data_IF_302936289669
#
_entry.id   IF_302936289669
#
_cell.length_a   1.000
_cell.length_b   1.000
_cell.length_c   1.000
_cell.angle_alpha   90.00
_cell.angle_beta   90.00
_cell.angle_gamma   90.00
#
_symmetry.space_group_name_H-M   'P 1'
#
loop_
_entity.id
_entity.type
_entity.pdbx_description
1 polymer ?
#
# COMPACT_ATOMS: atom_id res chain seq x y z
N UNK A 1 36.33 -26.37 15.96
CA UNK A 1 37.63 -26.37 14.60
C UNK A 1 36.96 -25.68 13.35
N UNK A 2 38.13 -24.81 12.52
CA UNK A 2 37.87 -23.66 11.79
C UNK A 2 37.21 -24.35 10.75
N UNK A 3 36.92 -24.22 9.41
CA UNK A 3 36.89 -24.78 7.76
C UNK A 3 36.60 -23.37 7.17
N UNK A 4 37.61 -22.45 7.08
CA UNK A 4 37.43 -21.59 5.64
C UNK A 4 37.59 -22.60 4.50
N UNK A 5 36.38 -21.96 3.40
CA UNK A 5 36.94 -22.33 2.00
C UNK A 5 36.40 -21.24 0.87
N UNK A 6 37.25 -20.52 0.55
CA UNK A 6 37.04 -19.21 -0.77
C UNK A 6 36.42 -19.53 -1.47
N UNK A 7 35.97 -18.93 -2.18
CA UNK A 7 35.40 -18.54 -3.68
C UNK A 7 36.58 -18.14 -4.27
N UNK A 8 36.44 -18.82 -5.58
CA UNK A 8 37.57 -18.20 -6.78
C UNK A 8 36.70 -17.35 -7.84
N UNK A 9 37.56 -16.73 -8.36
CA UNK A 9 36.95 -15.44 -9.43
C UNK A 9 37.82 -15.65 -10.20
N UNK A 10 37.19 -15.38 -12.09
CA UNK A 10 38.50 -15.27 -13.02
C UNK A 10 37.78 -16.39 -13.98
N UNK A 11 37.84 -16.15 -15.46
CA UNK A 11 38.12 -15.16 -16.33
C UNK A 11 37.11 -15.16 -17.60
N UNK A 12 37.15 -14.16 -18.39
CA UNK A 12 36.42 -13.61 -19.17
C UNK A 12 36.48 -14.49 -20.63
N UNK A 13 35.70 -14.95 -21.65
CA UNK A 13 35.93 -15.13 -22.58
C UNK A 13 35.30 -14.89 -24.01
N UNK A 14 35.75 -13.60 -24.68
CA UNK A 14 34.59 -13.03 -26.16
C UNK A 14 34.82 -14.26 -26.77
N UNK A 15 33.99 -14.98 -27.76
CA UNK A 15 34.50 -14.63 -29.04
C UNK A 15 32.70 -14.83 -30.39
N UNK A 16 32.41 -13.87 -31.44
CA UNK A 16 31.45 -13.33 -31.81
C UNK A 16 30.77 -14.77 -32.99
N UNK A 17 29.65 -14.51 -33.73
CA UNK A 17 28.91 -14.97 -35.24
C UNK A 17 29.36 -14.09 -35.64
N UNK A 18 29.37 -13.34 -37.01
CA UNK A 18 29.38 -13.89 -37.92
C UNK A 18 28.55 -13.11 -38.99
N UNK A 19 28.82 -12.22 -40.17
CA UNK A 19 28.49 -11.25 -41.16
C UNK A 19 27.82 -12.38 -42.28
N UNK A 20 26.84 -12.28 -42.76
CA UNK A 20 26.26 -12.66 -44.20
C UNK A 20 25.72 -11.95 -45.32
N UNK A 21 26.20 -10.93 -46.16
CA UNK A 21 25.81 -10.62 -47.27
C UNK A 21 24.35 -10.46 -48.00
N UNK A 22 23.74 -9.50 -48.07
CA UNK A 22 24.37 -8.77 -49.64
C UNK A 22 22.77 -7.64 -49.51
N UNK A 23 23.72 -7.22 -50.56
CA UNK A 23 22.61 -5.98 -51.39
C UNK A 23 21.16 -6.23 -52.03
N UNK A 24 20.70 -5.37 -52.54
CA UNK A 24 20.59 -3.64 -52.38
C UNK A 24 19.38 -2.94 -53.46
N UNK A 25 18.82 -1.54 -53.35
CA UNK A 25 18.18 -1.08 -54.05
C UNK A 25 16.41 -1.12 -54.16
N UNK A 26 15.28 -0.71 -54.15
CA UNK A 26 15.87 1.53 -54.01
C UNK A 26 14.22 2.09 -53.69
N UNK A 27 14.65 3.42 -53.36
CA UNK A 27 14.07 4.35 -53.79
C UNK A 27 12.44 4.39 -53.65
N UNK A 28 12.21 5.38 -52.26
CA UNK A 28 11.44 6.98 -52.63
C UNK A 28 10.94 7.60 -51.70
N UNK A 29 10.75 8.69 -51.27
CA UNK A 29 10.79 9.42 -50.11
C UNK A 29 9.14 10.19 -50.13
N UNK A 30 8.82 10.36 -49.08
CA UNK A 30 8.00 11.45 -48.62
C UNK A 30 8.10 11.77 -46.84
N UNK A 31 8.59 13.02 -46.64
CA UNK A 31 8.69 12.94 -44.83
C UNK A 31 7.66 13.38 -43.88
N UNK A 32 7.57 13.01 -43.06
CA UNK A 32 6.84 13.50 -41.75
C UNK A 32 6.83 12.50 -40.88
N UNK A 33 8.03 11.92 -40.42
CA UNK A 33 7.91 11.09 -39.30
C UNK A 33 9.32 10.89 -38.49
N UNK A 34 9.28 12.20 -37.21
CA UNK A 34 10.61 12.51 -36.37
C UNK A 34 10.11 11.38 -35.06
N UNK A 35 11.09 10.31 -35.45
CA UNK A 35 11.57 9.42 -34.41
C UNK A 35 12.53 9.85 -33.39
N UNK A 36 11.98 9.12 -32.09
CA UNK A 36 13.24 10.31 -30.97
C UNK A 36 13.94 8.38 -30.97
N UNK A 37 15.39 9.05 -31.39
CA UNK A 37 16.56 8.56 -31.01
C UNK A 37 17.14 8.75 -29.69
N UNK A 38 17.21 7.52 -28.77
CA UNK A 38 17.98 7.58 -28.01
C UNK A 38 19.59 8.64 -27.41
N UNK A 39 19.99 9.76 -26.72
CA UNK A 39 21.23 9.92 -26.81
C UNK A 39 22.15 9.12 -26.11
N UNK A 40 23.35 9.16 -26.70
CA UNK A 40 24.40 8.27 -26.02
C UNK A 40 24.91 9.15 -24.51
N UNK A 41 25.67 8.02 -23.77
CA UNK A 41 25.95 8.97 -22.14
C UNK A 41 27.01 9.99 -22.51
N UNK A 42 27.70 10.40 -23.89
CA UNK A 42 28.63 11.17 -23.97
C UNK A 42 28.38 12.27 -24.38
N UNK A 43 26.62 13.02 -25.04
CA UNK A 43 26.25 13.78 -25.00
C UNK A 43 25.72 14.57 -23.56
N UNK A 44 25.34 14.27 -22.59
CA UNK A 44 25.29 14.70 -21.27
C UNK A 44 26.04 15.74 -20.56
N UNK A 45 27.49 14.97 -20.59
CA UNK A 45 28.53 16.21 -20.09
C UNK A 45 29.00 17.30 -20.59
N UNK A 46 28.99 17.46 -22.44
CA UNK A 46 29.37 18.39 -22.89
C UNK A 46 27.94 19.48 -22.54
N UNK A 47 26.79 19.04 -22.00
CA UNK A 47 25.51 19.71 -22.05
C UNK A 47 25.56 21.12 -20.67
N UNK A 48 26.24 20.79 -19.92
CA UNK A 48 26.80 21.38 -18.56
C UNK A 48 27.22 22.76 -18.77
N UNK A 49 28.26 23.02 -19.35
CA UNK A 49 29.18 23.74 -19.57
C UNK A 49 28.49 25.57 -20.10
N UNK A 50 27.53 25.29 -21.18
CA UNK A 50 27.00 26.48 -21.55
C UNK A 50 25.41 26.83 -20.97
N UNK A 51 25.57 27.52 -19.92
CA UNK A 51 24.52 28.59 -19.86
C UNK A 51 24.40 28.84 -18.28
N UNK A 52 25.15 30.12 -18.36
CA UNK A 52 25.22 31.14 -16.81
C UNK A 52 24.28 32.30 -17.06
N UNK A 53 23.29 32.40 -16.15
CA UNK A 53 23.22 33.95 -15.85
C UNK A 53 21.72 33.95 -16.33
N UNK A 54 20.37 34.26 -15.81
CA UNK A 54 20.10 35.32 -14.55
C UNK A 54 18.70 35.18 -14.42
N UNK A 55 18.38 34.72 -12.72
CA UNK A 55 17.58 35.62 -11.82
C UNK A 55 16.78 35.09 -10.80
N UNK A 56 16.82 35.58 -9.44
CA UNK A 56 16.17 36.04 -8.29
C UNK A 56 16.09 34.65 -7.16
N UNK A 57 17.08 34.89 -6.34
CA UNK A 57 17.04 34.59 -4.95
C UNK A 57 16.12 35.28 -3.90
N UNK A 58 15.58 34.31 -3.43
CA UNK A 58 14.49 35.03 -2.11
C UNK A 58 15.72 34.70 -0.68
N UNK A 59 15.87 36.00 -0.25
CA UNK A 59 16.31 36.45 0.96
C UNK A 59 16.54 35.04 1.91
N UNK A 60 17.29 34.70 2.82
CA UNK A 60 17.44 34.28 3.93
C UNK A 60 18.52 34.88 5.17
N UNK A 61 17.87 34.98 6.59
CA UNK A 61 18.37 35.38 7.44
C UNK A 61 20.03 35.22 7.48
N UNK A 62 20.52 36.43 7.37
CA UNK A 62 22.29 36.46 8.22
C UNK A 62 22.53 35.39 9.67
N UNK A 63 23.38 34.44 9.14
CA UNK A 63 24.36 33.79 10.60
C UNK A 63 25.48 34.09 10.00
N UNK A 64 26.29 34.75 11.14
CA UNK A 64 27.92 35.02 11.20
C UNK A 64 28.70 33.53 10.85
N UNK A 65 29.62 33.93 10.24
CA UNK A 65 30.80 33.43 10.63
C UNK A 65 31.44 32.36 11.45
N UNK A 66 31.12 31.18 11.42
CA UNK A 66 31.33 30.25 13.22
C UNK A 66 33.05 30.29 13.14
N UNK A 67 33.21 31.06 14.48
CA UNK A 67 34.59 30.78 15.31
C UNK A 67 35.68 29.77 15.14
N UNK A 68 36.61 29.50 14.97
CA UNK A 68 37.43 28.56 14.91
C UNK A 68 36.87 28.29 16.37
N UNK A 69 37.61 26.87 16.66
CA UNK A 69 37.16 26.46 18.02
C UNK A 69 37.80 26.61 19.42
N UNK A 70 37.34 27.84 19.62
CA UNK A 70 38.22 28.47 21.45
C UNK A 70 38.59 27.05 22.37
N UNK A 71 39.83 27.69 22.39
CA UNK A 71 40.27 26.72 23.46
C UNK A 71 39.36 26.82 24.92
N UNK A 72 38.83 25.82 25.38
CA UNK A 72 37.84 26.06 26.36
C UNK A 72 39.01 26.10 27.38
N UNK A 73 39.21 26.83 28.16
CA UNK A 73 39.91 27.02 29.81
C UNK A 73 39.54 25.90 30.07
N UNK A 74 40.68 25.17 30.88
CA UNK A 74 40.51 24.40 32.48
C UNK A 74 39.94 24.55 33.37
N UNK A 75 38.57 23.82 33.31
CA UNK A 75 38.24 24.02 34.76
C UNK A 75 38.74 22.94 35.77
N UNK A 76 38.95 24.23 37.09
CA UNK A 76 40.09 23.38 37.73
C UNK A 76 38.86 22.30 39.09
N UNK A 77 39.63 21.08 38.32
CA UNK A 77 38.41 19.85 38.78
C UNK A 77 39.38 19.60 40.48
N UNK A 78 38.86 19.02 41.38
CA UNK A 78 39.50 18.94 42.84
C UNK A 78 39.79 17.60 42.62
N UNK A 79 39.57 16.76 41.66
CA UNK A 79 40.47 15.39 41.56
C UNK A 79 40.45 14.70 40.18
N UNK A 80 41.39 14.41 39.41
CA UNK A 80 41.46 13.84 38.45
C UNK A 80 40.09 12.75 38.34
N UNK A 81 39.93 12.31 39.50
CA UNK A 81 38.23 11.42 39.33
C UNK A 81 37.35 12.45 39.02
N UNK A 82 37.26 13.82 39.55
CA UNK A 82 36.11 14.60 39.20
C UNK A 82 36.13 14.74 38.05
N UNK A 83 37.16 15.36 37.10
CA UNK A 83 37.67 15.51 35.77
C UNK A 83 37.00 14.26 35.18
N UNK A 84 37.55 13.46 35.53
CA UNK A 84 37.35 12.12 34.54
C UNK A 84 35.43 11.98 34.34
N UNK A 85 35.04 11.86 35.48
CA UNK A 85 33.81 11.94 36.02
C UNK A 85 32.61 12.87 34.58
N UNK A 86 33.17 14.21 35.04
CA UNK A 86 32.92 15.18 34.10
C UNK A 86 32.77 15.10 32.60
N UNK A 87 34.16 14.58 32.44
CA UNK A 87 34.33 14.07 31.16
C UNK A 87 33.09 12.82 30.56
N UNK A 88 32.82 11.76 31.66
CA UNK A 88 31.98 10.74 30.83
C UNK A 88 30.61 11.25 30.92
N UNK A 89 30.36 12.05 31.83
CA UNK A 89 29.02 12.90 31.76
C UNK A 89 28.41 13.53 30.57
N UNK A 90 29.41 14.27 30.11
CA UNK A 90 29.58 15.13 28.83
C UNK A 90 29.41 14.30 27.58
N UNK A 91 30.11 13.00 27.41
CA UNK A 91 30.27 12.14 26.67
C UNK A 91 28.85 11.41 26.65
N UNK A 92 28.01 10.94 27.54
CA UNK A 92 27.20 10.57 27.40
C UNK A 92 25.75 11.67 26.67
N UNK A 93 25.80 12.22 26.99
CA UNK A 93 24.59 13.70 27.18
C UNK A 93 25.30 13.71 24.84
N UNK A 94 26.52 13.73 24.40
CA UNK A 94 26.72 14.62 22.86
C UNK A 94 26.41 13.00 22.34
N UNK A 95 26.33 11.76 22.80
CA UNK A 95 25.97 10.48 22.18
C UNK A 95 24.15 10.25 22.20
N UNK A 96 23.86 10.64 23.31
CA UNK A 96 22.43 10.72 23.25
C UNK A 96 21.88 11.94 22.54
N UNK A 97 22.33 13.43 22.60
CA UNK A 97 21.59 14.10 21.20
C UNK A 97 22.00 13.91 19.56
N UNK A 98 22.92 12.97 19.75
CA UNK A 98 22.83 12.37 18.43
C UNK A 98 22.02 11.70 17.51
N UNK A 99 21.57 12.24 16.58
CA UNK A 99 20.49 11.71 15.82
C UNK A 99 20.65 10.57 14.80
N UNK A 100 21.62 10.47 14.54
CA UNK A 100 21.95 9.63 13.10
C UNK A 100 23.09 8.26 13.58
N UNK A 101 23.43 8.10 14.99
CA UNK A 101 24.25 7.17 15.79
C UNK A 101 23.64 5.89 15.48
N UNK A 102 24.29 4.65 14.88
CA UNK A 102 23.14 2.96 15.43
C UNK A 102 24.04 2.57 16.68
N UNK A 103 22.94 2.17 16.77
CA UNK A 103 22.65 1.69 18.50
C UNK A 103 24.08 1.45 19.08
N UNK A 104 24.69 0.23 18.61
CA UNK A 104 25.76 -0.50 18.36
C UNK A 104 26.58 0.38 18.77
N UNK A 105 27.40 1.26 17.60
CA UNK A 105 28.33 2.02 17.77
C UNK A 105 28.05 2.94 18.54
N UNK A 106 27.02 3.33 19.62
CA UNK A 106 26.51 4.16 20.91
C UNK A 106 26.78 3.36 21.57
N UNK A 107 26.60 2.36 21.98
CA UNK A 107 26.96 1.17 23.01
C UNK A 107 28.46 1.47 23.09
N UNK A 108 28.80 0.86 21.96
CA UNK A 108 30.36 0.30 22.08
C UNK A 108 31.08 1.43 22.58
N UNK A 109 30.98 3.05 22.38
CA UNK A 109 31.71 3.98 22.45
C UNK A 109 31.28 4.31 24.02
N UNK A 110 30.02 4.45 24.53
CA UNK A 110 29.77 4.53 26.03
C UNK A 110 30.48 3.63 27.04
N UNK A 111 30.39 2.22 26.53
CA UNK A 111 31.15 1.13 27.20
C UNK A 111 32.74 1.72 27.36
N UNK A 112 33.71 1.73 26.35
CA UNK A 112 34.88 2.48 25.92
C UNK A 112 35.29 3.44 27.32
N UNK A 113 34.13 4.64 26.79
CA UNK A 113 34.67 5.75 28.01
C UNK A 113 34.30 5.60 29.82
N UNK A 114 33.28 4.47 29.96
CA UNK A 114 32.92 4.09 31.11
C UNK A 114 34.39 3.63 31.48
N UNK A 115 34.94 2.75 31.11
CA UNK A 115 36.51 1.81 30.95
C UNK A 115 37.31 3.02 31.75
N UNK A 116 37.64 3.59 30.72
CA UNK A 116 38.63 4.82 31.42
C UNK A 116 38.24 5.77 32.26
N UNK A 117 36.94 5.80 32.98
CA UNK A 117 36.63 6.33 34.09
C UNK A 117 36.90 5.20 35.33
N UNK A 118 36.47 4.09 34.79
CA UNK A 118 36.90 3.63 36.09
C UNK A 118 38.71 2.88 36.54
N UNK A 119 39.44 3.17 35.07
CA UNK A 119 40.95 2.96 35.46
C UNK A 119 41.26 4.19 35.77
N UNK A 120 40.97 5.64 35.76
CA UNK A 120 41.08 6.81 36.41
C UNK A 120 40.83 6.76 37.98
N UNK A 121 39.51 6.00 38.23
CA UNK A 121 39.42 5.88 39.53
C UNK A 121 39.80 4.86 40.31
N UNK A 122 40.48 3.85 39.82
CA UNK A 122 41.27 2.73 40.16
C UNK A 122 43.15 3.59 40.57
N UNK A 123 43.41 4.10 39.60
CA UNK A 123 44.75 4.87 39.35
C UNK A 123 44.77 5.54 40.93
N UNK A 124 43.44 6.33 41.19
CA UNK A 124 43.75 7.40 42.49
C UNK A 124 43.33 6.89 43.36
N UNK A 125 42.42 5.93 43.65
CA UNK A 125 42.23 4.55 44.61
C UNK A 125 43.90 4.13 45.12
N UNK A 126 45.03 3.71 44.28
CA UNK A 126 45.96 3.50 44.33
C UNK A 126 46.83 4.11 45.00
N UNK A 127 47.01 5.62 45.06
CA UNK A 127 47.80 6.60 45.10
C UNK A 127 47.21 7.00 46.72
N UNK A 128 45.73 6.74 46.99
CA UNK A 128 45.56 7.29 48.80
C UNK A 128 45.82 6.16 49.30
N UNK A 129 45.88 4.28 48.97
CA UNK A 129 46.35 3.57 50.00
C UNK A 129 48.04 3.85 49.65
N UNK A 130 48.57 4.52 49.06
CA UNK A 130 49.88 4.03 49.05
C UNK A 130 50.63 5.10 49.73
N UNK A 131 49.56 6.65 50.34
CA UNK A 131 49.78 7.18 50.96
C UNK A 131 49.72 7.57 52.23
N UNK A 132 48.69 6.40 52.50
CA UNK A 132 48.30 5.80 54.03
C UNK A 132 49.64 4.85 54.78
N UNK A 133 50.42 4.67 53.70
CA UNK A 133 51.19 3.85 54.69
C UNK A 133 52.64 4.24 55.12
N UNK A 134 52.51 5.61 55.37
CA UNK A 134 53.92 6.81 55.31
C UNK A 134 53.64 7.18 56.88
N UNK A 135 52.32 6.98 57.25
CA UNK A 135 52.18 8.02 59.06
C UNK A 135 51.82 7.12 59.80
N UNK A 136 52.12 6.04 59.84
CA UNK A 136 51.77 4.90 60.76
C UNK A 136 53.19 4.11 61.55
N UNK A 137 54.09 5.18 62.19
CA UNK A 137 54.43 4.86 63.41
C UNK A 137 54.16 5.68 64.46
N UNK A 138 53.19 5.56 65.77
CA UNK A 138 53.76 4.67 66.33
C UNK A 138 52.74 4.39 67.65
N UNK A 139 52.85 3.46 68.50
CA UNK A 139 51.91 3.16 69.78
C UNK A 139 50.83 2.77 69.20
N UNK A 140 50.18 1.26 69.72
CA UNK A 140 50.00 0.42 70.92
C UNK A 140 48.64 0.93 71.51
N UNK A 141 47.86 -0.56 71.61
CA UNK A 141 46.88 -1.05 72.99
C UNK A 141 45.55 -0.06 72.92
N UNK A 142 44.48 -0.73 72.45
CA UNK A 142 43.60 -1.30 73.52
C UNK A 142 42.17 -1.27 72.80
N UNK A 143 42.12 -3.20 72.92
CA UNK A 143 40.71 -3.50 72.66
C UNK A 143 39.95 -2.49 73.70
N UNK A 144 38.67 -2.07 73.62
CA UNK A 144 37.13 -1.56 74.15
C UNK A 144 36.24 -0.55 73.55
N UNK A 145 35.77 -1.23 73.06
CA UNK A 145 34.20 -0.16 72.59
C UNK A 145 33.80 -0.53 71.35
N UNK A 146 33.22 -1.34 71.64
CA UNK A 146 32.25 -2.19 70.70
C UNK A 146 30.82 -2.52 71.17
N UNK A 147 30.44 -0.81 71.58
CA UNK A 147 28.79 -1.13 71.71
C UNK A 147 28.05 0.52 71.44
N UNK A 148 29.23 1.51 70.95
CA UNK A 148 28.49 2.47 70.74
C UNK A 148 28.35 2.86 69.39
N UNK A 149 29.21 2.50 68.58
CA UNK A 149 29.10 2.21 67.17
C UNK A 149 27.73 2.05 66.46
N UNK A 150 27.20 1.04 66.76
CA UNK A 150 26.02 0.42 66.58
C UNK A 150 24.67 1.10 66.17
N UNK A 151 24.11 2.06 67.52
CA UNK A 151 22.93 2.60 66.75
C UNK A 151 23.16 3.53 66.00
N UNK A 152 23.91 4.33 65.63
CA UNK A 152 24.37 5.48 65.30
C UNK A 152 24.12 4.98 63.30
N UNK A 153 24.23 3.95 63.10
CA UNK A 153 24.59 3.09 61.62
C UNK A 153 22.50 2.76 61.59
N UNK A 154 22.07 2.16 62.28
CA UNK A 154 20.73 1.40 62.19
C UNK A 154 19.39 2.90 61.97
N UNK A 155 19.84 3.93 62.79
CA UNK A 155 19.06 5.16 62.62
C UNK A 155 18.94 5.55 61.32
N UNK A 156 20.48 5.99 60.73
CA UNK A 156 20.83 6.04 59.04
C UNK A 156 20.38 5.30 58.34
N UNK A 157 20.31 3.90 58.13
CA UNK A 157 19.61 2.72 57.35
C UNK A 157 18.13 2.93 57.74
N UNK A 158 17.41 3.24 59.21
CA UNK A 158 16.11 3.20 58.71
C UNK A 158 15.49 4.58 58.46
N UNK A 159 16.22 5.61 58.50
CA UNK A 159 15.56 6.88 58.04
C UNK A 159 16.23 6.56 56.18
N UNK A 160 16.70 5.93 56.22
CA UNK A 160 17.20 5.63 54.19
C UNK A 160 16.09 4.74 53.92
N UNK A 161 15.76 3.95 54.86
CA UNK A 161 14.16 2.53 54.59
C UNK A 161 12.94 3.22 53.99
N UNK A 162 12.73 4.67 55.04
CA UNK A 162 11.85 5.03 55.05
C UNK A 162 12.10 6.22 53.50
N UNK A 163 12.73 6.85 53.54
CA UNK A 163 12.58 7.87 52.42
C UNK A 163 12.45 6.52 51.08
N UNK A 164 13.34 5.20 50.81
CA UNK A 164 13.01 4.22 49.87
C UNK A 164 11.44 4.08 49.79
N UNK A 165 10.95 3.65 50.62
CA UNK A 165 9.40 3.49 51.30
C UNK A 165 8.47 4.72 50.51
N UNK A 166 8.82 6.04 50.99
CA UNK A 166 7.97 7.04 50.22
C UNK A 166 8.20 7.07 48.60
N UNK A 167 9.60 7.10 48.23
CA UNK A 167 9.84 7.00 46.63
C UNK A 167 9.04 5.58 45.81
N UNK A 168 8.96 4.70 46.72
CA UNK A 168 8.33 3.52 46.27
C UNK A 168 6.63 3.60 45.92
N UNK A 169 6.02 4.21 47.14
CA UNK A 169 5.08 4.76 46.64
C UNK A 169 4.27 5.83 45.78
N UNK A 170 5.35 6.81 45.75
CA UNK A 170 5.41 8.21 44.58
C UNK A 170 5.23 7.59 43.23
N UNK A 171 6.43 6.41 43.24
CA UNK A 171 6.46 5.85 41.72
C UNK A 171 5.32 4.89 41.41
N UNK A 172 4.14 4.39 42.32
CA UNK A 172 3.10 3.76 41.75
C UNK A 172 1.90 4.75 41.70
N UNK A 173 2.07 5.78 42.65
CA UNK A 173 0.88 6.43 42.07
C UNK A 173 1.14 7.31 40.77
N UNK A 174 2.24 7.74 40.43
CA UNK A 174 2.95 8.17 39.12
C UNK A 174 2.50 6.95 38.09
N UNK A 175 2.56 5.98 38.10
CA UNK A 175 2.21 4.54 37.25
C UNK A 175 0.61 4.62 37.10
N UNK A 176 -0.05 4.71 38.35
CA UNK A 176 -1.75 4.91 38.32
C UNK A 176 -2.13 6.22 37.45
N UNK A 177 -1.72 7.42 37.75
CA UNK A 177 -1.47 8.40 36.93
C UNK A 177 -1.69 8.20 35.32
N UNK A 178 -0.05 8.00 34.73
CA UNK A 178 0.33 7.26 33.94
C UNK A 178 -1.08 6.88 32.87
N UNK A 179 -1.63 5.34 33.49
CA UNK A 179 -2.48 4.31 33.30
C UNK A 179 -3.52 5.50 32.51
N UNK A 180 -4.06 5.78 34.26
CA UNK A 180 -5.52 7.12 33.72
C UNK A 180 -5.11 7.64 32.36
N UNK A 181 -4.09 8.71 32.44
CA UNK A 181 -4.16 9.68 31.02
C UNK A 181 -3.64 8.60 29.95
N UNK A 182 -3.51 7.84 29.50
CA UNK A 182 -3.55 6.30 28.69
C UNK A 182 -4.81 6.03 28.28
N UNK A 183 -5.75 5.70 29.53
CA UNK A 183 -7.23 5.51 29.30
C UNK A 183 -7.82 6.52 28.84
N UNK A 184 -7.77 7.92 29.49
CA UNK A 184 -8.47 9.31 29.01
C UNK A 184 -7.67 9.60 27.03
N UNK A 185 -6.96 9.15 26.67
CA UNK A 185 -6.24 8.81 25.70
C UNK A 185 -6.93 8.02 24.17
N UNK A 186 -7.12 6.90 24.81
CA UNK A 186 -8.05 5.50 24.32
C UNK A 186 -9.53 6.03 23.74
N UNK A 187 -10.00 6.42 25.24
CA UNK A 187 -11.43 7.31 24.58
C UNK A 187 -11.43 8.33 24.29
N UNK A 188 -10.20 9.32 23.48
CA UNK A 188 -10.72 10.41 23.25
C UNK A 188 -10.11 10.27 21.63
N UNK A 189 -9.66 9.70 20.91
CA UNK A 189 -9.68 9.03 19.37
C UNK A 189 -9.30 7.59 19.19
N UNK A 190 -10.23 7.25 18.27
CA UNK A 190 -9.91 6.06 17.50
C UNK A 190 -8.68 5.84 16.58
N UNK A 191 -7.79 5.18 17.11
CA UNK A 191 -6.24 5.15 16.63
C UNK A 191 -6.90 4.73 15.28
N UNK A 192 -5.73 4.98 14.00
CA UNK A 192 -5.83 4.64 12.67
C UNK A 192 -5.73 3.02 12.47
N UNK A 193 -5.36 2.37 13.59
CA UNK A 193 -5.40 0.89 13.78
C UNK A 193 -7.01 0.87 14.23
N UNK A 194 -7.44 0.94 14.75
CA UNK A 194 -8.74 0.75 15.35
C UNK A 194 -9.79 0.93 14.05
N UNK A 195 -9.72 2.50 13.64
CA UNK A 195 -10.74 2.44 12.28
C UNK A 195 -10.40 1.58 11.44
N UNK A 196 -9.16 0.90 11.04
CA UNK A 196 -8.93 -0.06 9.88
C UNK A 196 -9.79 -1.58 10.18
N UNK A 197 -9.84 -1.54 11.58
CA UNK A 197 -10.14 -2.94 12.03
C UNK A 197 -11.46 -2.86 12.18
N UNK A 198 -12.41 -1.66 12.22
CA UNK A 198 -13.52 -1.18 12.59
C UNK A 198 -14.08 -1.07 11.47
N UNK A 199 -13.50 -0.89 9.90
CA UNK A 199 -13.99 -1.14 8.83
C UNK A 199 -14.55 -3.16 8.88
N UNK A 200 -16.15 -3.18 8.74
CA UNK A 200 -16.49 -4.35 8.76
C UNK A 200 -15.55 -5.36 7.50
N UNK A 201 -15.58 -6.42 7.56
CA UNK A 201 -14.45 -7.45 6.56
C UNK A 201 -15.07 -7.43 5.68
N UNK A 202 -14.96 -6.57 4.61
CA UNK A 202 -15.90 -6.49 3.44
C UNK A 202 -16.36 -7.84 3.22
N UNK A 203 -17.25 -8.30 2.88
CA UNK A 203 -17.38 -9.85 2.44
C UNK A 203 -17.89 -9.02 1.17
N UNK A 204 -17.63 -10.37 0.13
CA UNK A 204 -17.40 -9.90 -1.49
C UNK A 204 -18.93 -9.92 -1.27
N UNK A 205 -19.35 -8.99 -2.26
CA UNK A 205 -20.65 -8.60 -2.51
C UNK A 205 -21.23 -9.99 -3.00
N UNK A 206 -22.58 -10.39 -2.17
CA UNK A 206 -23.15 -11.71 -2.57
C UNK A 206 -23.51 -11.24 -4.17
N UNK A 207 -22.85 -11.88 -4.86
CA UNK A 207 -22.79 -11.52 -6.33
C UNK A 207 -23.70 -12.99 -6.75
N UNK A 208 -24.70 -12.43 -7.20
CA UNK A 208 -26.02 -13.14 -7.43
C UNK A 208 -25.76 -13.29 -9.51
N UNK A 209 -25.24 -13.57 -10.10
CA UNK A 209 -24.49 -13.52 -11.32
C UNK A 209 -25.70 -14.30 -12.03
N UNK A 210 -26.24 -13.52 -13.07
CA UNK A 210 -27.50 -13.83 -14.31
C UNK A 210 -26.87 -14.75 -15.46
N UNK A 211 -27.53 -15.90 -15.74
CA UNK A 211 -27.48 -16.16 -16.76
C UNK A 211 -28.53 -16.01 -17.61
N UNK A 212 -27.60 -15.54 -19.15
CA UNK A 212 -28.88 -14.75 -20.07
C UNK A 212 -28.91 -15.39 -21.74
N UNK A 213 -29.52 -15.09 -21.70
CA UNK A 213 -29.46 -15.18 -23.48
C UNK A 213 -30.18 -13.87 -24.32
N UNK A 214 -30.18 -13.84 -25.22
CA UNK A 214 -30.59 -12.85 -26.58
C UNK A 214 -31.46 -13.70 -27.25
N UNK A 215 -32.33 -13.23 -27.30
CA UNK A 215 -33.28 -13.64 -28.72
C UNK A 215 -33.85 -12.59 -29.38
N UNK A 216 -33.78 -12.68 -30.77
CA UNK A 216 -33.86 -12.17 -31.77
C UNK A 216 -35.36 -12.86 -32.78
N UNK A 217 -35.89 -11.90 -33.43
CA UNK A 217 -36.02 -12.82 -34.86
C UNK A 217 -35.34 -12.49 -35.87
N UNK A 218 -35.84 -13.73 -37.14
CA UNK A 218 -35.38 -14.08 -38.23
C UNK A 218 -35.56 -13.04 -39.52
N UNK A 219 -36.94 -12.27 -39.02
CA UNK A 219 -37.52 -11.53 -39.71
C UNK A 219 -37.10 -9.81 -39.25
N UNK A 220 -36.53 -9.24 -39.98
CA UNK A 220 -35.63 -8.37 -39.65
C UNK A 220 -36.92 -6.79 -39.40
N UNK A 221 -37.92 -7.26 -40.10
CA UNK A 221 -38.82 -5.57 -39.92
C UNK A 221 -39.46 -6.23 -38.76
N UNK A 222 -39.42 -7.67 -37.56
CA UNK A 222 -40.36 -7.33 -36.26
C UNK A 222 -39.97 -6.65 -35.50
N UNK A 223 -40.84 -6.25 -34.17
CA UNK A 223 -40.08 -5.23 -33.49
C UNK A 223 -40.31 -5.69 -32.13
N UNK A 224 -39.42 -5.37 -31.54
CA UNK A 224 -39.07 -6.02 -29.97
C UNK A 224 -40.27 -6.24 -28.98
N UNK A 225 -41.63 -5.77 -29.43
CA UNK A 225 -42.36 -5.62 -29.09
C UNK A 225 -43.53 -7.00 -29.56
N UNK A 226 -43.35 -7.31 -30.64
CA UNK A 226 -43.92 -8.35 -31.33
C UNK A 226 -42.98 -9.90 -30.94
N UNK A 227 -41.81 -9.90 -30.75
CA UNK A 227 -41.04 -10.63 -30.01
C UNK A 227 -41.88 -11.02 -28.59
N UNK A 228 -41.66 -9.81 -27.92
CA UNK A 228 -41.76 -9.94 -26.38
C UNK A 228 -43.28 -10.55 -26.68
N UNK A 229 -44.34 -10.50 -27.40
CA UNK A 229 -45.88 -10.91 -27.19
C UNK A 229 -45.61 -12.32 -27.66
N UNK A 230 -44.94 -12.73 -28.93
CA UNK A 230 -44.25 -14.18 -29.03
C UNK A 230 -44.32 -15.22 -27.85
N UNK A 231 -43.18 -14.69 -26.98
CA UNK A 231 -42.73 -14.94 -25.99
C UNK A 231 -43.60 -14.98 -24.91
N UNK A 232 -44.45 -14.42 -24.61
CA UNK A 232 -45.29 -14.20 -23.57
C UNK A 232 -45.89 -15.76 -24.26
N UNK A 233 -47.00 -15.85 -25.17
CA UNK A 233 -47.32 -16.59 -25.90
C UNK A 233 -46.75 -17.93 -25.66
N UNK A 234 -45.81 -18.37 -26.08
CA UNK A 234 -44.99 -19.89 -26.00
C UNK A 234 -44.89 -19.77 -24.50
N UNK A 235 -44.50 -18.74 -23.79
CA UNK A 235 -44.33 -19.18 -22.26
C UNK A 235 -45.90 -19.41 -21.47
N UNK A 236 -46.78 -19.44 -22.32
CA UNK A 236 -48.11 -19.47 -21.28
C UNK A 236 -48.88 -20.55 -21.80
N UNK A 237 -48.24 -21.35 -23.63
CA UNK A 237 -48.95 -22.64 -23.87
C UNK A 237 -47.88 -23.84 -22.88
N UNK A 238 -46.93 -23.48 -22.29
CA UNK A 238 -45.70 -24.64 -21.59
C UNK A 238 -45.95 -24.31 -20.37
N UNK A 239 -47.15 -25.50 -19.18
CA UNK A 239 -47.24 -25.27 -18.15
C UNK A 239 -45.76 -25.90 -17.32
N UNK A 240 -44.24 -25.94 -18.25
CA UNK A 240 -43.24 -25.89 -17.40
C UNK A 240 -42.41 -25.08 -17.41
N UNK A 241 -42.96 -23.36 -17.79
CA UNK A 241 -42.14 -22.48 -18.07
C UNK A 241 -41.18 -22.16 -16.93
N UNK A 242 -39.58 -21.95 -17.73
CA UNK A 242 -38.79 -21.65 -16.50
C UNK A 242 -38.68 -19.99 -16.24
N UNK A 243 -38.75 -19.83 -14.75
CA UNK A 243 -38.72 -18.51 -14.24
C UNK A 243 -37.88 -17.74 -14.60
N UNK A 244 -38.47 -16.75 -15.44
CA UNK A 244 -37.43 -15.48 -15.74
C UNK A 244 -37.14 -14.27 -14.50
N UNK A 245 -35.92 -14.07 -14.29
CA UNK A 245 -35.55 -13.49 -13.39
C UNK A 245 -35.78 -11.97 -13.98
N UNK A 246 -35.42 -11.31 -14.81
CA UNK A 246 -35.91 -10.26 -16.06
C UNK A 246 -35.27 -10.21 -17.47
N UNK A 247 -36.53 -9.24 -17.68
CA UNK A 247 -36.71 -9.63 -19.27
C UNK A 247 -35.83 -7.92 -19.63
N UNK A 248 -35.38 -7.74 -20.19
CA UNK A 248 -34.90 -6.25 -21.47
C UNK A 248 -35.06 -6.41 -22.32
N UNK A 249 -35.69 -5.08 -23.26
CA UNK A 249 -35.09 -4.94 -24.66
C UNK A 249 -34.20 -4.17 -24.40
N UNK A 250 -33.28 -4.08 -26.02
CA UNK A 250 -31.65 -3.59 -26.46
C UNK A 250 -32.42 -3.23 -27.22
N UNK A 251 -31.10 -2.18 -27.84
CA UNK A 251 -31.23 -1.79 -29.53
C UNK A 251 -31.45 -2.68 -30.21
N UNK A 252 -31.94 -2.41 -31.72
CA UNK A 252 -31.72 -2.99 -32.52
C UNK A 252 -32.66 -4.74 -32.60
N UNK A 253 -33.75 -4.75 -31.92
CA UNK A 253 -35.01 -5.32 -31.88
C UNK A 253 -34.98 -6.33 -30.83
N UNK A 254 -34.11 -6.63 -30.50
CA UNK A 254 -33.50 -7.89 -29.32
C UNK A 254 -34.09 -7.83 -27.92
N UNK A 255 -34.21 -9.24 -27.80
CA UNK A 255 -34.80 -8.95 -25.96
C UNK A 255 -33.69 -10.03 -25.20
N UNK A 256 -33.36 -9.32 -24.36
CA UNK A 256 -32.45 -9.93 -23.33
C UNK A 256 -33.07 -10.60 -22.27
N UNK A 257 -33.07 -12.07 -21.95
CA UNK A 257 -33.69 -12.76 -20.51
C UNK A 257 -32.74 -13.41 -20.19
N UNK A 258 -32.79 -12.97 -18.54
CA UNK A 258 -31.75 -13.80 -17.42
C UNK A 258 -32.82 -14.67 -16.86
N UNK A 259 -31.55 -15.25 -16.15
CA UNK A 259 -32.16 -16.66 -15.50
C UNK A 259 -31.39 -16.73 -13.87
N UNK A 260 -31.56 -17.13 -13.21
CA UNK A 260 -31.13 -17.21 -11.87
C UNK A 260 -30.10 -18.37 -11.90
N UNK A 261 -30.11 -19.50 -12.92
CA UNK A 261 -29.12 -20.81 -12.88
C UNK A 261 -29.16 -20.88 -14.11
N UNK A 262 -27.34 -21.66 -14.12
CA UNK A 262 -27.36 -22.10 -16.15
C UNK A 262 -28.39 -23.20 -16.32
N UNK A 263 -28.54 -23.64 -15.34
CA UNK A 263 -29.86 -25.24 -15.86
C UNK A 263 -31.34 -24.36 -16.16
N UNK A 264 -31.65 -23.34 -15.59
CA UNK A 264 -32.60 -23.03 -16.20
C UNK A 264 -32.27 -22.07 -17.31
N UNK A 265 -31.57 -21.52 -17.54
CA UNK A 265 -30.95 -20.10 -19.24
C UNK A 265 -31.25 -21.77 -19.89
N UNK A 266 -30.80 -22.88 -19.67
CA UNK A 266 -30.40 -23.88 -20.83
C UNK A 266 -31.65 -24.67 -21.28
N UNK A 267 -32.52 -24.77 -19.84
CA UNK A 267 -34.20 -25.48 -20.36
C UNK A 267 -35.04 -24.61 -20.97
N UNK A 268 -34.55 -22.83 -21.04
CA UNK A 268 -35.06 -22.12 -21.77
C UNK A 268 -34.79 -21.84 -22.93
N UNK A 269 -33.75 -21.94 -23.58
CA UNK A 269 -32.97 -21.90 -24.85
C UNK A 269 -33.55 -23.57 -25.46
N UNK A 270 -33.65 -24.30 -24.95
CA UNK A 270 -33.75 -25.93 -25.35
C UNK A 270 -35.80 -25.50 -25.84
N UNK A 271 -36.29 -24.57 -25.13
CA UNK A 271 -37.90 -24.77 -25.46
C UNK A 271 -38.13 -23.74 -26.47
N UNK A 272 -37.28 -22.53 -26.53
CA UNK A 272 -37.48 -22.07 -27.34
C UNK A 272 -37.30 -21.95 -28.79
N UNK A 273 -36.34 -23.37 -28.80
CA UNK A 273 -35.92 -23.52 -29.58
C UNK A 273 -36.55 -24.68 -30.43
N UNK A 274 -37.26 -25.43 -29.63
CA UNK A 274 -38.62 -25.86 -30.00
C UNK A 274 -39.92 -25.39 -30.61
N UNK A 275 -40.28 -24.47 -30.19
CA UNK A 275 -40.77 -23.68 -31.10
C UNK A 275 -40.65 -23.65 -31.74
N UNK A 276 -41.86 -23.45 -32.79
CA UNK A 276 -41.67 -23.54 -34.47
C UNK A 276 -41.98 -22.28 -34.86
N UNK A 277 -41.54 -20.90 -34.22
CA UNK A 277 -41.35 -19.48 -34.54
C UNK A 277 -40.11 -19.54 -34.86
N UNK A 278 -40.38 -18.04 -35.30
CA UNK A 278 -38.68 -17.92 -35.99
C UNK A 278 -38.00 -16.94 -35.10
N UNK A 279 -37.75 -17.33 -34.18
CA UNK A 279 -37.17 -16.52 -33.15
C UNK A 279 -35.72 -17.45 -33.18
N UNK A 280 -34.91 -16.80 -32.94
CA UNK A 280 -33.19 -17.06 -33.09
C UNK A 280 -32.81 -16.86 -31.49
N UNK A 281 -32.34 -17.36 -31.12
CA UNK A 281 -31.72 -18.06 -29.23
C UNK A 281 -29.60 -17.96 -29.30
N UNK A 282 -29.58 -16.93 -29.02
CA UNK A 282 -28.15 -16.77 -28.59
C UNK A 282 -28.17 -16.44 -26.92
N UNK A 283 -26.97 -17.38 -26.99
CA UNK A 283 -26.61 -17.87 -25.20
C UNK A 283 -25.16 -16.43 -25.01
N UNK A 284 -25.52 -15.48 -23.90
CA UNK A 284 -24.73 -14.68 -23.05
C UNK A 284 -23.72 -14.94 -22.35
N UNK A 285 -22.63 -15.62 -22.55
CA UNK A 285 -21.33 -15.79 -21.94
C UNK A 285 -21.48 -14.78 -21.14
N UNK A 286 -21.35 -15.35 -19.78
CA UNK A 286 -20.68 -14.06 -18.38
C UNK A 286 -19.57 -14.40 -18.47
N UNK A 287 -18.84 -12.93 -18.27
CA UNK A 287 -17.64 -12.67 -18.21
C UNK A 287 -16.98 -12.78 -17.09
N UNK A 288 -15.53 -13.62 -17.10
CA UNK A 288 -14.83 -13.65 -15.92
C UNK A 288 -14.43 -12.45 -14.90
N UNK A 289 -14.14 -12.89 -13.73
CA UNK A 289 -14.28 -11.46 -12.64
C UNK A 289 -12.58 -10.81 -12.65
N UNK A 290 -12.69 -9.93 -11.94
CA UNK A 290 -11.27 -9.31 -12.21
C UNK A 290 -10.93 -8.83 -10.97
N UNK A 291 -9.56 -9.09 -10.62
CA UNK A 291 -9.08 -8.95 -9.23
C UNK A 291 -7.45 -7.89 -9.33
N UNK A 292 -7.62 -7.20 -8.39
CA UNK A 292 -6.50 -6.18 -8.34
C UNK A 292 -5.17 -6.46 -7.50
N UNK A 293 -4.21 -6.62 -7.62
CA UNK A 293 -2.96 -6.59 -6.83
C UNK A 293 -2.23 -4.94 -6.71
N UNK A 294 -2.14 -4.76 -5.50
CA UNK A 294 -1.67 -3.60 -5.25
C UNK A 294 -0.12 -3.58 -5.19
N UNK A 295 0.34 -2.40 -5.38
CA UNK A 295 1.89 -1.60 -5.29
C UNK A 295 2.65 -2.91 -6.15
N UNK A 296 2.00 -4.21 -6.83
CA UNK A 296 3.26 -4.31 -7.46
C UNK A 296 4.52 -3.91 -8.36
N UNK A 297 5.65 -4.40 -7.97
CA UNK A 297 6.64 -3.93 -9.08
C UNK A 297 6.98 -3.97 -9.95
N UNK A 298 7.66 -2.73 -10.86
CA UNK A 298 7.50 -2.26 -12.33
C UNK A 298 8.36 -3.43 -13.23
N UNK A 299 8.99 -4.07 -12.56
CA UNK A 299 10.19 -4.82 -12.86
C UNK A 299 9.33 -6.25 -13.86
N UNK A 300 8.30 -6.73 -13.46
CA UNK A 300 7.74 -7.77 -14.12
C UNK A 300 6.97 -7.36 -15.25
N UNK A 301 7.52 -8.70 -16.67
CA UNK A 301 6.48 -8.36 -17.86
C UNK A 301 5.14 -9.39 -17.25
N UNK A 302 3.93 -9.14 -18.50
CA UNK A 302 2.54 -9.92 -17.76
C UNK A 302 3.00 -11.36 -17.25
N UNK A 303 4.04 -11.93 -18.55
CA UNK A 303 4.31 -13.23 -18.34
C UNK A 303 4.90 -14.12 -17.07
N UNK A 304 5.95 -12.52 -16.70
CA UNK A 304 6.83 -12.92 -15.72
C UNK A 304 5.70 -12.93 -14.10
N UNK A 305 4.79 -12.01 -14.48
CA UNK A 305 3.76 -12.52 -13.31
C UNK A 305 3.00 -13.59 -13.04
N UNK A 306 2.95 -14.19 -14.26
CA UNK A 306 2.03 -14.90 -13.73
C UNK A 306 2.98 -16.13 -13.59
N UNK A 307 3.73 -16.69 -14.20
CA UNK A 307 4.80 -17.76 -13.87
C UNK A 307 5.32 -17.16 -12.11
N UNK A 308 5.11 -16.39 -11.56
CA UNK A 308 5.93 -15.73 -10.06
C UNK A 308 4.51 -15.77 -9.47
N UNK A 309 3.23 -15.61 -9.93
CA UNK A 309 1.64 -16.30 -8.80
C UNK A 309 1.55 -17.84 -9.12
N UNK A 310 1.79 -18.45 -10.29
CA UNK A 310 2.03 -19.77 -10.15
C UNK A 310 2.74 -20.69 -9.46
N UNK A 311 4.41 -20.41 -9.21
CA UNK A 311 4.87 -20.70 -8.34
C UNK A 311 5.43 -20.31 -6.96
N UNK A 312 4.77 -19.48 -6.82
CA UNK A 312 4.51 -19.31 -5.24
C UNK A 312 3.17 -19.21 -4.73
N UNK A 313 2.21 -19.67 -5.17
CA UNK A 313 0.90 -19.46 -4.61
C UNK A 313 0.25 -20.99 -4.94
N UNK A 314 0.81 -21.92 -5.07
CA UNK A 314 0.38 -23.69 -5.22
C UNK A 314 -1.05 -23.54 -4.47
N UNK A 315 -1.30 -23.51 -3.57
CA UNK A 315 -2.60 -23.55 -3.06
C UNK A 315 -3.78 -23.01 -3.68
N UNK A 316 -3.28 -21.66 -4.56
CA UNK A 316 -4.56 -20.56 -5.30
C UNK A 316 -4.26 -21.79 -6.74
N UNK A 317 -3.73 -22.47 -6.92
CA UNK A 317 -3.66 -23.10 -8.56
C UNK A 317 -4.15 -24.70 -7.67
N UNK A 318 -4.34 -25.18 -6.94
CA UNK A 318 -4.23 -26.49 -6.72
C UNK A 318 -5.46 -27.00 -7.32
N UNK A 319 -5.95 -28.55 -7.54
CA UNK A 319 -6.63 -29.11 -8.13
C UNK A 319 -7.76 -28.45 -9.05
N UNK A 320 -7.00 -27.45 -10.07
CA UNK A 320 -7.90 -27.10 -11.03
C UNK A 320 -7.98 -27.59 -12.01
N UNK A 321 -8.68 -27.59 -13.00
CA UNK A 321 -9.41 -28.01 -14.06
C UNK A 321 -8.71 -27.10 -14.94
N UNK A 322 -8.18 -27.54 -16.57
CA UNK A 322 -7.77 -26.65 -17.51
C UNK A 322 -8.96 -25.13 -17.65
N UNK A 323 -10.13 -25.37 -17.58
CA UNK A 323 -11.21 -24.19 -17.71
C UNK A 323 -10.93 -23.51 -16.07
N UNK A 324 -10.72 -24.38 -15.17
CA UNK A 324 -10.50 -23.05 -13.83
C UNK A 324 -9.24 -22.20 -13.71
N UNK A 325 -8.04 -23.13 -14.61
CA UNK A 325 -7.04 -22.31 -14.99
C UNK A 325 -6.35 -21.02 -15.37
N UNK A 326 -7.69 -20.07 -15.68
CA UNK A 326 -7.62 -18.85 -16.57
C UNK A 326 -7.03 -17.62 -15.44
N UNK A 327 -5.75 -17.02 -16.28
CA UNK A 327 -5.57 -16.27 -15.75
C UNK A 327 -5.12 -15.14 -16.81
N UNK A 328 -5.12 -13.90 -16.83
CA UNK A 328 -4.76 -12.84 -18.15
C UNK A 328 -4.83 -11.81 -16.98
N UNK A 329 -3.94 -11.05 -17.73
CA UNK A 329 -3.33 -9.89 -16.67
C UNK A 329 -4.25 -8.46 -18.02
N UNK A 330 -4.69 -7.50 -17.76
CA UNK A 330 -5.71 -6.70 -18.10
C UNK A 330 -5.07 -5.17 -18.38
N UNK A 331 -4.84 -4.75 -17.25
CA UNK A 331 -4.07 -3.53 -17.58
C UNK A 331 -3.18 -3.16 -16.20
N UNK A 332 -2.76 -2.05 -16.03
CA UNK A 332 -1.48 -1.55 -15.32
C UNK A 332 -1.90 0.00 -14.90
N UNK A 333 -2.86 0.24 -13.39
CA UNK A 333 -2.79 1.49 -12.60
C UNK A 333 -1.64 1.93 -12.55
N UNK A 334 -1.46 3.02 -12.71
CA UNK A 334 -0.18 3.82 -11.63
C UNK A 334 -0.43 3.89 -10.10
N UNK A 335 0.35 3.32 -9.39
CA UNK A 335 0.34 3.57 -7.81
C UNK A 335 1.11 5.15 -7.63
N UNK A 336 0.88 5.38 -6.21
CA UNK A 336 1.58 6.19 -5.24
C UNK A 336 2.78 6.33 -5.67
N UNK A 337 3.75 4.99 -5.89
CA UNK A 337 4.70 4.84 -5.70
C UNK A 337 5.33 4.23 -7.04
N UNK A 338 6.26 5.79 -7.89
CA UNK A 338 6.63 5.29 -9.33
C UNK A 338 7.13 4.00 -9.71
N UNK A 339 7.43 3.26 -8.74
CA UNK A 339 8.44 2.06 -9.19
C UNK A 339 7.26 0.91 -9.21
N UNK A 340 6.21 1.32 -8.89
CA UNK A 340 5.19 0.16 -8.40
C UNK A 340 4.14 0.34 -9.53
N UNK A 341 2.87 -0.47 -9.59
CA UNK A 341 1.96 -0.42 -10.17
C UNK A 341 1.05 -0.89 -9.62
N UNK A 342 -0.46 -0.96 -9.73
CA UNK A 342 -1.64 -2.35 -9.52
C UNK A 342 -1.96 -2.87 -10.21
N UNK A 343 -1.98 -4.18 -10.36
CA UNK A 343 -2.21 -5.15 -11.73
C UNK A 343 -3.60 -5.30 -11.44
N UNK A 344 -4.19 -5.19 -13.03
CA UNK A 344 -5.77 -6.23 -12.72
C UNK A 344 -5.22 -7.17 -13.18
N UNK A 345 -6.01 -8.23 -12.72
CA UNK A 345 -5.97 -9.34 -13.64
C UNK A 345 -7.40 -9.90 -13.68
N UNK A 346 -7.53 -10.69 -14.74
CA UNK A 346 -9.39 -11.47 -15.34
C UNK A 346 -8.28 -12.72 -14.93
N UNK A 347 -9.17 -13.34 -14.12
CA UNK A 347 -9.43 -14.57 -13.47
C UNK A 347 -10.52 -15.56 -12.97
N UNK A 348 -10.59 -16.97 -13.60
CA UNK A 348 -11.58 -17.96 -13.18
C UNK A 348 -12.09 -17.27 -11.98
N UNK A 349 -13.75 -17.70 -11.66
CA UNK A 349 -14.33 -17.58 -10.67
C UNK A 349 -13.67 -18.24 -9.55
N UNK A 350 -13.56 -19.09 -9.68
CA UNK A 350 -12.59 -20.24 -8.54
C UNK A 350 -11.30 -19.43 -8.03
N UNK A 351 -10.74 -19.27 -8.94
CA UNK A 351 -9.36 -18.30 -8.86
C UNK A 351 -9.86 -16.99 -7.76
N UNK A 352 -10.88 -16.37 -8.55
CA UNK A 352 -11.25 -15.32 -7.70
C UNK A 352 -11.59 -15.28 -6.33
N UNK A 353 -12.37 -16.45 -5.85
CA UNK A 353 -12.43 -16.54 -4.58
C UNK A 353 -11.68 -16.81 -3.95
N UNK A 354 -11.17 -17.80 -4.29
CA UNK A 354 -9.58 -18.49 -3.30
C UNK A 354 -9.19 -17.15 -2.86
N UNK A 355 -8.55 -16.49 -4.20
CA UNK A 355 -7.07 -15.31 -3.95
C UNK A 355 -7.83 -14.13 -3.12
N UNK A 356 -8.79 -13.99 -2.75
CA UNK A 356 -9.73 -13.27 -1.85
C UNK A 356 -9.67 -13.59 -0.61
N UNK A 357 -10.40 -14.29 -0.59
CA UNK A 357 -10.21 -15.54 0.94
C UNK A 357 -8.91 -15.43 1.67
N UNK A 358 -7.64 -15.81 0.74
CA UNK A 358 -6.32 -15.34 1.25
C UNK A 358 -6.12 -13.97 1.43
N UNK A 359 -6.44 -13.15 0.90
CA UNK A 359 -6.28 -11.63 0.91
C UNK A 359 -4.66 -11.12 0.47
N UNK A 360 -3.72 -11.98 0.30
CA UNK A 360 -2.74 -11.55 -0.20
C UNK A 360 -2.60 -12.31 -0.95
N UNK A 361 -1.06 -12.62 -1.76
CA UNK A 361 -0.72 -13.11 -2.79
C UNK A 361 1.02 -13.11 -2.59
N UNK A 362 1.62 -14.20 -2.96
CA UNK A 362 3.35 -14.13 -2.81
C UNK A 362 3.13 -13.35 -4.49
N UNK A 363 4.15 -12.50 -4.69
CA UNK A 363 4.92 -12.21 -6.06
C UNK A 363 6.29 -11.96 -5.53
N UNK A 364 7.23 -12.66 -6.57
CA UNK A 364 8.59 -12.67 -5.75
C UNK A 364 8.80 -13.34 -3.96
N UNK A 365 9.45 -12.50 -3.82
CA UNK A 365 9.49 -12.23 -2.24
C UNK A 365 8.68 -11.24 -1.18
N UNK A 366 7.95 -10.81 -2.09
CA UNK A 366 6.72 -10.20 -0.67
C UNK A 366 5.13 -10.37 -0.78
N UNK A 367 4.48 -10.66 -0.20
CA UNK A 367 3.18 -10.48 -0.10
C UNK A 367 2.89 -9.25 -0.80
N UNK A 368 1.71 -8.95 -1.67
CA UNK A 368 1.11 -8.51 -2.32
C UNK A 368 -0.72 -8.20 -2.40
N UNK A 369 -0.99 -7.44 -1.32
CA UNK A 369 -2.11 -7.38 -0.72
C UNK A 369 -3.13 -7.09 -2.30
N UNK A 370 -4.50 -8.31 -2.11
CA UNK A 370 -5.28 -8.62 -2.90
C UNK A 370 -6.91 -7.57 -2.50
N UNK A 371 -7.34 -7.92 -3.69
CA UNK A 371 -9.09 -7.07 -3.65
C UNK A 371 -9.45 -7.58 -4.93
N UNK A 372 -11.02 -7.33 -4.25
CA UNK A 372 -11.88 -7.52 -5.93
C UNK A 372 -11.90 -5.81 -6.73
N UNK A 373 -12.08 -6.07 -8.21
CA UNK A 373 -11.95 -5.32 -8.81
C UNK A 373 -13.07 -4.78 -9.52
N UNK A 374 -13.97 -4.46 -9.41
CA UNK A 374 -14.90 -3.60 -10.13
C UNK A 374 -14.64 -3.78 -11.85
N UNK A 375 -16.30 -4.23 -12.31
CA UNK A 375 -15.87 -4.15 -13.53
C UNK A 375 -16.37 -3.28 -14.39
N UNK A 376 -17.09 -1.97 -13.66
CA UNK A 376 -17.65 -0.85 -14.02
C UNK A 376 -17.06 0.15 -14.41
N UNK A 377 -17.16 0.38 -15.55
CA UNK A 377 -16.34 1.59 -16.07
C UNK A 377 -16.66 3.13 -15.71
N UNK A 378 -16.22 3.62 -15.08
CA UNK A 378 -16.06 5.25 -15.15
C UNK A 378 -15.67 6.13 -16.71
N UNK A 379 -16.53 6.79 -17.17
CA UNK A 379 -15.57 7.90 -18.14
C UNK A 379 -14.63 8.45 -17.25
N UNK A 380 -13.68 9.07 -17.81
CA UNK A 380 -12.61 9.93 -17.18
C UNK A 380 -13.05 11.61 -18.05
N UNK A 381 -14.24 11.65 -19.14
CA UNK A 381 -14.53 13.25 -19.11
C UNK A 381 -15.45 13.77 -18.32
N UNK A 382 -16.58 12.84 -18.86
CA UNK A 382 -17.95 13.32 -18.16
C UNK A 382 -18.08 12.56 -16.56
N UNK A 383 -17.19 11.56 -16.07
CA UNK A 383 -17.49 10.93 -14.55
C UNK A 383 -18.39 10.20 -14.82
N UNK A 384 -19.50 10.01 -15.58
CA UNK A 384 -20.91 8.59 -15.38
C UNK A 384 -19.91 7.79 -15.78
N UNK A 385 -20.92 6.29 -15.27
CA UNK A 385 -20.60 5.35 -15.78
C UNK A 385 -21.48 4.49 -16.64
N UNK A 386 -21.00 3.31 -16.67
CA UNK A 386 -21.40 2.66 -18.28
C UNK A 386 -20.40 2.93 -19.64
N UNK A 387 -20.18 3.70 -19.66
CA UNK A 387 -18.93 4.15 -20.70
C UNK A 387 -17.58 3.98 -20.46
N UNK A 388 -16.93 4.28 -21.83
CA UNK A 388 -15.79 5.16 -22.29
C UNK A 388 -15.73 6.17 -22.37
N UNK A 389 -14.34 6.63 -22.51
CA UNK A 389 -14.29 8.15 -22.74
C UNK A 389 -14.25 8.27 -24.34
N UNK A 390 -14.09 7.13 -24.99
CA UNK A 390 -14.24 6.83 -26.79
C UNK A 390 -15.57 6.92 -27.03
N UNK A 391 -16.50 6.70 -26.16
CA UNK A 391 -17.63 6.61 -26.21
C UNK A 391 -18.80 7.44 -25.55
N UNK A 392 -18.11 8.42 -24.96
CA UNK A 392 -18.22 9.63 -24.66
C UNK A 392 -19.47 10.92 -25.14
N UNK A 393 -20.32 11.03 -25.16
CA UNK A 393 -20.84 12.18 -25.80
C UNK A 393 -20.79 13.80 -25.54
N UNK A 394 -20.11 13.71 -23.83
CA UNK A 394 -19.95 14.90 -23.66
C UNK A 394 -18.85 16.19 -24.16
N UNK A 395 -18.81 17.08 -24.69
CA UNK A 395 -17.27 17.89 -25.20
C UNK A 395 -16.55 18.20 -24.02
N UNK A 396 -17.40 18.64 -22.83
CA UNK A 396 -16.35 19.16 -22.04
C UNK A 396 -15.84 18.12 -20.80
N UNK A 397 -14.33 18.29 -19.95
CA UNK A 397 -14.58 17.15 -18.90
C UNK A 397 -15.54 17.94 -17.84
N UNK A 398 -16.12 17.20 -17.05
CA UNK A 398 -16.56 17.40 -15.68
C UNK A 398 -15.24 17.17 -14.47
N UNK A 399 -15.67 18.17 -13.27
CA UNK A 399 -14.92 18.11 -12.20
C UNK A 399 -15.45 17.13 -11.50
N UNK A 400 -14.66 16.30 -10.84
CA UNK A 400 -14.57 15.40 -9.52
C UNK A 400 -15.08 15.98 -8.68
N UNK A 401 -14.70 16.69 -8.10
CA UNK A 401 -15.21 17.93 -6.72
C UNK A 401 -16.21 18.48 -6.65
N UNK A 402 -16.93 19.48 -7.80
CA UNK A 402 -17.74 19.95 -7.73
C UNK A 402 -19.25 20.04 -9.04
N UNK A 403 -18.35 18.83 -10.10
CA UNK A 403 -19.24 18.60 -11.14
C UNK A 403 -19.35 19.43 -12.02
N UNK A 404 -18.61 20.94 -12.16
CA UNK A 404 -18.31 21.89 -13.21
C UNK A 404 -17.35 21.51 -14.33
N UNK A 405 -17.55 22.27 -15.61
CA UNK A 405 -17.17 21.81 -16.84
C UNK A 405 -15.11 22.45 -16.69
N UNK A 406 -14.55 21.80 -16.06
CA UNK A 406 -13.32 21.60 -15.31
C UNK A 406 -12.65 20.81 -15.28
N UNK A 407 -11.13 20.80 -15.15
CA UNK A 407 -10.54 19.78 -14.55
C UNK A 407 -10.04 20.02 -13.12
N UNK A 408 -10.34 18.85 -11.99
CA UNK A 408 -9.98 19.08 -10.50
C UNK A 408 -9.30 19.74 -10.51
N UNK A 409 -7.84 20.01 -11.07
CA UNK A 409 -7.06 20.61 -10.82
C UNK A 409 -7.39 22.17 -10.67
N UNK A 410 -7.96 22.75 -11.16
CA UNK A 410 -8.32 23.87 -11.93
C UNK A 410 -9.49 24.39 -10.72
N UNK A 411 -9.76 23.68 -10.07
CA UNK A 411 -11.64 23.51 -9.49
C UNK A 411 -11.65 24.87 -8.45
N UNK A 412 -12.03 25.81 -8.24
CA UNK A 412 -12.34 26.35 -7.57
C UNK A 412 -12.81 26.83 -6.03
N UNK A 413 -13.54 25.46 -6.58
CA UNK A 413 -14.51 24.69 -4.83
C UNK A 413 -13.43 24.54 -3.89
N UNK A 414 -12.86 23.43 -4.71
CA UNK A 414 -11.77 22.65 -4.57
C UNK A 414 -10.02 23.41 -3.61
N UNK A 415 -9.82 24.51 -4.27
CA UNK A 415 -8.90 25.61 -4.00
C UNK A 415 -9.56 26.71 -2.60
N UNK A 416 -10.69 26.62 -2.67
CA UNK A 416 -11.11 27.28 -1.53
C UNK A 416 -11.70 26.39 -0.18
N UNK A 417 -11.60 25.12 -0.12
CA UNK A 417 -11.88 24.30 0.38
C UNK A 417 -13.46 23.69 0.99
N UNK A 418 -14.27 23.95 -0.24
CA UNK A 418 -15.59 23.75 -0.26
C UNK A 418 -15.86 22.09 -0.04
N UNK A 419 -16.47 21.29 0.66
CA UNK A 419 -16.62 20.17 0.40
C UNK A 419 -17.32 19.98 -1.12
N UNK A 420 -16.41 18.44 -1.17
CA UNK A 420 -16.90 17.58 -2.66
C UNK A 420 -18.58 17.47 -2.67
N UNK A 421 -18.83 17.42 -4.07
CA UNK A 421 -20.41 17.28 -3.93
C UNK A 421 -20.44 16.29 -5.64
N UNK A 422 -20.48 15.28 -5.18
CA UNK A 422 -21.14 14.24 -6.31
C UNK A 422 -21.73 14.39 -7.43
N UNK A 423 -21.29 14.64 -8.79
CA UNK A 423 -21.60 15.28 -9.86
C UNK A 423 -22.57 13.87 -10.16
N UNK A 424 -22.78 12.72 -10.25
CA UNK A 424 -23.48 11.36 -10.32
C UNK A 424 -24.57 11.61 -9.60
N UNK A 425 -24.63 11.82 -8.30
CA UNK A 425 -25.40 11.86 -7.22
C UNK A 425 -26.74 12.90 -7.57
N UNK A 426 -25.65 14.07 -7.39
CA UNK A 426 -26.54 15.11 -8.27
C UNK A 426 -27.57 15.13 -8.82
N UNK A 427 -27.01 14.67 -10.46
CA UNK A 427 -27.80 14.47 -11.47
C UNK A 427 -28.95 13.20 -11.13
N UNK A 428 -28.99 12.36 -10.17
CA UNK A 428 -29.52 11.14 -10.01
C UNK A 428 -30.96 12.01 -9.10
N UNK A 429 -30.93 13.31 -8.71
CA UNK A 429 -31.26 13.66 -7.43
C UNK A 429 -31.65 12.85 -6.19
N UNK A 430 -30.12 12.57 -5.72
CA UNK A 430 -29.73 11.56 -4.30
C UNK A 430 -30.15 12.57 -3.54
N UNK A 431 -29.88 12.52 -2.30
CA UNK A 431 -30.52 13.62 -1.09
C UNK A 431 -28.55 13.93 -0.51
N UNK A 432 -27.95 12.74 -0.50
CA UNK A 432 -26.25 12.78 -0.10
C UNK A 432 -25.71 12.35 -1.68
N UNK A 433 -25.09 14.19 -1.49
CA UNK A 433 -24.01 14.28 -2.47
C UNK A 433 -22.70 14.50 -2.17
N UNK A 434 -22.76 14.75 -0.89
CA UNK A 434 -21.51 15.25 -0.04
C UNK A 434 -20.39 14.45 -0.32
N UNK A 435 -19.53 14.00 -1.53
CA UNK A 435 -18.41 13.18 -1.61
C UNK A 435 -18.31 13.46 -3.18
N UNK A 436 -16.52 12.98 -2.83
CA UNK A 436 -16.03 13.08 -4.56
C UNK A 436 -16.90 11.54 -5.40
N UNK A 437 -16.87 12.02 -6.74
CA UNK A 437 -17.36 11.48 -7.92
C UNK A 437 -16.75 9.97 -8.09
N UNK A 438 -15.63 10.07 -7.60
CA UNK A 438 -15.03 8.80 -7.11
C UNK A 438 -15.02 8.06 -5.75
N UNK A 439 -15.85 7.81 -4.95
CA UNK A 439 -16.19 8.14 -3.83
C UNK A 439 -16.69 6.55 -3.65
N UNK A 440 -16.15 5.77 -3.42
CA UNK A 440 -16.50 3.85 -2.95
C UNK A 440 -18.11 4.17 -2.10
N UNK A 441 -18.56 5.00 -1.30
CA UNK A 441 -19.08 4.72 -0.55
C UNK A 441 -20.75 5.82 -1.54
N UNK A 442 -20.64 6.11 -2.99
CA UNK A 442 -21.79 6.76 -3.49
C UNK A 442 -22.48 5.41 -3.85
N UNK A 443 -24.07 6.09 -3.40
CA UNK A 443 -25.23 5.06 -3.93
C UNK A 443 -25.57 5.24 -4.86
N UNK A 444 -25.02 5.92 -5.99
CA UNK A 444 -25.20 5.67 -7.65
C UNK A 444 -24.33 5.07 -8.23
N UNK A 445 -23.36 4.97 -7.81
CA UNK A 445 -21.81 4.16 -8.03
C UNK A 445 -22.01 2.44 -7.72
N UNK A 446 -22.71 2.30 -6.40
CA UNK A 446 -23.17 1.09 -6.15
C UNK A 446 -24.49 0.25 -6.84
N UNK A 447 -24.78 1.29 -7.41
CA UNK A 447 -26.17 0.79 -7.93
C UNK A 447 -25.77 -0.14 -9.30
N UNK A 448 -24.84 1.13 -9.75
CA UNK A 448 -24.30 0.74 -11.29
C UNK A 448 -22.94 -0.58 -10.98
N UNK A 449 -22.74 -0.56 -10.19
CA UNK A 449 -21.11 -1.58 -9.77
C UNK A 449 -22.29 -2.67 -10.05
N UNK A 450 -23.49 -3.45 -9.11
CA UNK A 450 -24.03 -4.15 -9.07
C UNK A 450 -25.01 -4.66 -10.35
N UNK A 451 -25.12 -3.48 -11.30
CA UNK A 451 -25.29 -3.99 -12.58
C UNK A 451 -24.45 -4.27 -13.54
N UNK A 452 -23.11 -4.20 -13.40
CA UNK A 452 -22.10 -4.84 -14.42
C UNK A 452 -21.61 -6.07 -13.79
N UNK A 453 -21.96 -6.24 -12.21
CA UNK A 453 -21.42 -7.43 -11.76
C UNK A 453 -22.16 -8.52 -12.19
N UNK A 454 -23.80 -8.29 -12.58
CA UNK A 454 -24.83 -9.55 -12.91
C UNK A 454 -24.06 -10.07 -13.89
N UNK A 455 -23.11 -9.46 -14.94
CA UNK A 455 -22.68 -9.95 -16.43
C UNK A 455 -21.49 -10.96 -16.05
N UNK A 456 -20.87 -10.96 -15.13
CA UNK A 456 -19.54 -11.23 -14.19
C UNK A 456 -20.10 -12.47 -13.65
N UNK A 457 -19.17 -13.85 -13.94
CA UNK A 457 -19.12 -15.08 -13.42
C UNK A 457 -18.18 -15.12 -11.67
N UNK A 458 -19.19 -15.14 -10.44
CA UNK A 458 -18.38 -15.36 -9.29
C UNK A 458 -18.95 -16.64 -8.74
N UNK A 459 -18.11 -17.08 -8.34
CA UNK A 459 -17.97 -18.20 -7.24
C UNK A 459 -17.85 -17.54 -5.69
N UNK A 460 -18.83 -17.61 -5.06
CA UNK A 460 -19.03 -16.91 -3.65
C UNK A 460 -18.84 -18.20 -3.02
#
# INVERSE_FOLDING_TARGET
MYANIRTPVTKNLNSPPKNADHAGSSNTDDPNITRSVRRSVGEWESAKADQAIKLKTPTSPTKKPSEAPQKQKIQGFPSKTAEARACLSKAKLNLENSRNLKTDIKMAVLQAVERLYELVKEAEGKVTRGQKIEEKGTHKEKEAETKEKDKGQDETLNALKKKLEENCSLLRENSEKMEELKQMFRSQKATYADVVVSQPGRQPPKCTTLHSIMVSSKDENETGDGILTELRKTASEDEGWVRVERVRKIKDRKIIMSYRTEEERTKATQRLKKSEGELVVEEIKNKDPLLILYNVLKMHSDEDLQKALRSKNKDLFRNLNKEDDRIEVKYKKSARNPHTHHVVLKVSPTIWNRALSMGSLHIDIQPVRVADQTPLVQCTLCLGFGHSRKFCKEALPSCSHCGGPHMRADCPDRLTGIEPTCCNCRKANMTTTAHNAFSRECPVMAKWDNIARRAVEYHC
#
